data_IF_268337820172
#
_entry.id   IF_268337820172
#
_cell.length_a   1.000
_cell.length_b   1.000
_cell.length_c   1.000
_cell.angle_alpha   90.00
_cell.angle_beta   90.00
_cell.angle_gamma   90.00
#
_symmetry.space_group_name_H-M   'P 1'
#
loop_
_entity.id
_entity.type
_entity.pdbx_description
1 polymer ?
#
# COMPACT_ATOMS: atom_id res chain seq x y z
N UNK A 1 39.93 -41.56 48.91
CA UNK A 1 39.12 -41.81 50.06
C UNK A 1 37.23 -41.34 48.99
N UNK A 2 37.04 -42.05 48.25
CA UNK A 2 36.01 -43.12 48.52
C UNK A 2 34.65 -42.49 48.38
N UNK A 3 33.65 -42.34 47.49
CA UNK A 3 32.83 -42.94 47.28
C UNK A 3 31.93 -44.04 48.32
N UNK A 4 30.54 -43.13 47.87
CA UNK A 4 29.53 -44.24 48.51
C UNK A 4 28.76 -43.29 49.98
N UNK A 5 27.58 -43.70 49.78
CA UNK A 5 26.29 -43.37 50.45
C UNK A 5 25.73 -42.04 50.76
N UNK A 6 24.70 -42.00 49.83
CA UNK A 6 23.18 -41.84 50.25
C UNK A 6 22.05 -42.03 49.32
N UNK A 7 21.60 -42.89 49.20
CA UNK A 7 20.34 -43.22 48.47
C UNK A 7 19.27 -43.08 49.55
N UNK A 8 18.48 -43.05 48.90
CA UNK A 8 16.99 -42.88 49.89
C UNK A 8 16.16 -41.91 50.43
N UNK A 9 15.64 -41.06 49.98
CA UNK A 9 13.85 -41.09 50.09
C UNK A 9 13.18 -40.28 48.85
N UNK A 10 12.81 -40.85 48.45
CA UNK A 10 11.74 -40.73 47.09
C UNK A 10 10.42 -41.20 47.82
N UNK A 11 10.11 -39.70 48.07
CA UNK A 11 8.02 -39.67 48.29
C UNK A 11 7.63 -39.09 47.29
N UNK A 12 7.01 -40.51 46.60
CA UNK A 12 5.26 -40.31 45.44
C UNK A 12 4.47 -38.98 45.61
N UNK A 13 4.70 -37.58 44.73
CA UNK A 13 3.36 -37.38 44.85
C UNK A 13 2.88 -36.62 43.58
N UNK A 14 1.86 -38.21 43.56
CA UNK A 14 1.09 -38.17 42.22
C UNK A 14 0.32 -37.38 42.46
N UNK A 15 0.62 -36.05 41.82
CA UNK A 15 -0.20 -34.60 41.36
C UNK A 15 -1.61 -35.32 39.91
N UNK A 16 -2.48 -36.04 39.95
CA UNK A 16 -3.51 -35.96 38.82
C UNK A 16 -3.77 -34.72 38.07
N UNK A 17 -2.92 -34.52 37.35
CA UNK A 17 -3.22 -33.66 36.30
C UNK A 17 -4.17 -34.30 35.39
N UNK A 18 -5.23 -34.22 35.32
CA UNK A 18 -6.79 -34.46 34.71
C UNK A 18 -6.22 -34.13 32.97
N UNK A 19 -5.48 -34.48 32.33
CA UNK A 19 -5.68 -33.94 30.60
C UNK A 19 -7.06 -34.16 30.26
N UNK A 20 -7.58 -33.18 29.99
CA UNK A 20 -8.86 -33.00 29.27
C UNK A 20 -8.44 -32.90 27.89
N UNK A 21 -8.89 -34.07 27.23
CA UNK A 21 -8.74 -34.95 25.84
C UNK A 21 -9.65 -33.36 24.81
N UNK A 22 -8.54 -32.70 24.27
CA UNK A 22 -9.05 -31.77 23.24
C UNK A 22 -9.94 -32.41 22.32
N UNK A 23 -11.47 -31.43 22.36
CA UNK A 23 -12.54 -32.19 22.03
C UNK A 23 -12.36 -32.09 20.05
N UNK A 24 -12.28 -33.54 19.63
CA UNK A 24 -12.05 -33.55 18.13
C UNK A 24 -13.43 -32.88 17.81
N UNK A 25 -13.58 -31.37 17.14
CA UNK A 25 -14.34 -30.80 16.38
C UNK A 25 -14.86 -31.87 15.36
N UNK A 26 -15.83 -32.56 15.80
CA UNK A 26 -16.66 -33.28 14.85
C UNK A 26 -16.97 -32.16 13.01
N UNK A 27 -16.36 -32.68 11.83
CA UNK A 27 -16.53 -31.78 10.69
C UNK A 27 -17.62 -31.87 10.49
N UNK A 28 -18.70 -32.64 11.41
CA UNK A 28 -20.20 -32.61 10.62
C UNK A 28 -21.13 -31.74 11.41
N UNK A 29 -20.62 -31.17 12.14
CA UNK A 29 -21.88 -30.48 13.22
C UNK A 29 -22.72 -29.07 12.16
N UNK A 30 -23.66 -29.57 12.09
CA UNK A 30 -24.63 -28.26 10.69
C UNK A 30 -25.62 -27.07 11.29
N UNK A 31 -24.70 -27.04 12.63
CA UNK A 31 -25.57 -26.12 13.65
C UNK A 31 -24.62 -24.23 13.39
N UNK A 32 -23.51 -24.30 12.31
CA UNK A 32 -23.45 -22.84 12.08
C UNK A 32 -23.87 -23.18 10.40
N UNK A 33 -24.72 -22.31 10.15
CA UNK A 33 -25.29 -22.09 9.01
C UNK A 33 -24.50 -20.97 8.62
N UNK A 34 -24.24 -20.76 7.28
CA UNK A 34 -23.49 -19.54 6.65
C UNK A 34 -24.33 -18.38 7.49
N UNK A 35 -23.09 -17.63 8.20
CA UNK A 35 -23.52 -16.14 8.26
C UNK A 35 -23.92 -15.44 7.15
N UNK A 36 -24.76 -14.40 7.58
CA UNK A 36 -25.47 -13.49 7.03
C UNK A 36 -24.69 -12.70 5.93
N UNK A 37 -23.94 -13.19 4.93
CA UNK A 37 -23.13 -12.69 3.69
C UNK A 37 -23.34 -11.51 3.44
N UNK A 38 -24.87 -11.10 3.37
CA UNK A 38 -25.35 -9.71 3.12
C UNK A 38 -25.28 -8.88 4.10
N UNK A 39 -25.45 -9.49 5.34
CA UNK A 39 -25.27 -7.94 6.30
C UNK A 39 -23.61 -7.27 6.10
N UNK A 40 -22.71 -8.57 6.04
CA UNK A 40 -21.76 -8.50 6.28
C UNK A 40 -20.80 -7.22 5.09
N UNK A 41 -21.49 -8.17 3.74
CA UNK A 41 -21.33 -6.92 2.86
C UNK A 41 -21.96 -5.23 2.34
N UNK A 42 -22.98 -5.43 3.06
CA UNK A 42 -24.26 -3.92 3.28
C UNK A 42 -23.02 -3.03 4.19
N UNK A 43 -22.37 -3.84 5.41
CA UNK A 43 -21.52 -2.78 5.96
C UNK A 43 -20.24 -2.62 5.37
N UNK A 44 -19.70 -3.35 4.84
CA UNK A 44 -18.57 -2.93 4.16
C UNK A 44 -18.71 -2.27 3.03
N UNK A 45 -20.00 -1.91 2.42
CA UNK A 45 -20.00 -1.09 1.31
C UNK A 45 -20.59 0.05 2.06
N UNK A 46 -21.01 0.41 3.38
CA UNK A 46 -21.12 1.59 3.63
C UNK A 46 -19.88 2.23 4.57
N UNK A 47 -18.94 1.17 5.09
CA UNK A 47 -17.80 1.13 5.05
C UNK A 47 -17.23 2.14 4.18
N UNK A 48 -16.75 1.94 2.28
CA UNK A 48 -15.95 1.76 1.69
C UNK A 48 -17.12 3.23 1.20
N UNK A 49 -18.13 3.67 1.11
CA UNK A 49 -18.58 5.01 0.98
C UNK A 49 -18.45 6.01 2.24
N UNK A 50 -17.78 5.85 3.12
CA UNK A 50 -17.19 6.71 3.97
C UNK A 50 -16.58 7.95 3.43
N UNK A 51 -17.07 9.17 3.89
CA UNK A 51 -16.46 10.44 3.49
C UNK A 51 -15.08 10.56 3.68
N UNK A 52 -13.92 10.31 2.44
CA UNK A 52 -12.59 10.17 2.86
C UNK A 52 -11.89 11.68 1.29
N UNK A 53 -12.28 12.83 2.52
CA UNK A 53 -11.85 14.20 1.63
C UNK A 53 -10.37 14.12 0.91
N UNK A 54 -9.89 13.78 2.07
CA UNK A 54 -8.58 13.45 1.74
C UNK A 54 -7.70 12.05 2.00
N UNK A 55 -7.08 11.46 1.02
CA UNK A 55 -6.52 10.23 1.36
C UNK A 55 -4.99 10.79 1.34
N UNK A 56 -4.10 10.91 2.61
CA UNK A 56 -2.64 11.16 1.94
C UNK A 56 -1.97 9.48 2.47
N UNK A 57 -1.08 9.36 1.17
CA UNK A 57 -0.10 8.52 1.38
C UNK A 57 1.42 8.90 1.88
N UNK A 58 1.71 8.28 3.05
CA UNK A 58 2.70 8.44 3.62
C UNK A 58 3.83 6.85 3.15
N UNK A 59 4.71 7.48 2.61
CA UNK A 59 5.80 6.41 2.08
C UNK A 59 6.69 5.67 2.87
N UNK A 60 6.14 6.20 4.27
CA UNK A 60 6.96 4.90 5.66
C UNK A 60 8.77 5.55 5.94
N UNK A 61 9.57 6.02 4.81
CA UNK A 61 10.53 6.81 5.31
C UNK A 61 10.55 7.78 6.01
N UNK A 62 9.88 8.56 6.74
CA UNK A 62 9.93 9.60 8.05
C UNK A 62 10.76 8.42 9.23
N UNK A 63 10.90 7.61 9.34
CA UNK A 63 11.54 6.54 10.18
C UNK A 63 12.91 7.04 9.71
N UNK A 64 13.39 6.99 8.84
CA UNK A 64 14.77 7.54 8.47
C UNK A 64 15.16 9.11 8.49
N UNK A 65 14.32 9.88 8.72
CA UNK A 65 14.66 11.09 8.52
C UNK A 65 14.44 12.11 10.05
N UNK A 66 14.55 11.71 10.80
CA UNK A 66 14.30 12.46 12.06
C UNK A 66 15.40 12.96 11.98
N UNK A 67 15.38 14.33 12.64
CA UNK A 67 16.79 15.06 12.90
C UNK A 67 17.51 14.26 14.07
N UNK A 68 18.85 14.54 13.63
CA UNK A 68 19.71 13.78 14.70
C UNK A 68 19.49 14.43 16.12
N UNK A 69 19.55 15.46 15.96
CA UNK A 69 18.78 16.37 17.18
C UNK A 69 17.84 16.67 17.88
N UNK A 70 16.63 15.60 17.77
CA UNK A 70 15.65 15.47 18.68
C UNK A 70 15.65 14.12 19.39
N UNK A 71 15.03 14.32 20.14
CA UNK A 71 14.54 13.06 21.41
C UNK A 71 13.96 11.64 20.34
N UNK A 72 14.33 11.20 19.75
CA UNK A 72 13.46 9.90 18.87
C UNK A 72 12.41 9.05 19.54
N UNK A 73 11.59 10.04 20.02
CA UNK A 73 10.15 9.31 20.29
C UNK A 73 9.25 9.00 19.48
N UNK A 74 8.40 7.84 19.99
CA UNK A 74 7.04 8.26 18.92
C UNK A 74 6.45 9.74 18.59
N UNK A 75 6.46 10.31 19.47
CA UNK A 75 6.07 11.75 19.22
C UNK A 75 6.56 12.55 18.08
N UNK A 76 8.21 12.44 18.18
CA UNK A 76 8.85 12.81 16.83
C UNK A 76 8.99 11.97 15.84
N UNK A 77 8.36 11.14 15.41
CA UNK A 77 8.10 10.38 14.53
C UNK A 77 7.06 10.76 13.99
N UNK A 78 5.68 10.91 14.49
CA UNK A 78 4.53 11.32 14.43
C UNK A 78 4.69 12.66 14.07
N UNK A 79 5.17 13.45 14.21
CA UNK A 79 5.14 15.00 14.23
C UNK A 79 5.94 15.39 12.58
N UNK A 80 6.76 14.22 12.29
CA UNK A 80 6.67 14.63 10.65
C UNK A 80 6.38 14.47 9.96
N UNK A 81 5.34 14.13 9.93
CA UNK A 81 4.68 14.01 8.59
C UNK A 81 2.78 13.55 8.71
N UNK A 82 2.60 13.57 10.35
CA UNK A 82 1.20 13.00 10.98
C UNK A 82 0.70 13.61 11.99
N UNK A 83 1.27 13.92 12.86
CA UNK A 83 0.17 14.85 13.82
C UNK A 83 -0.18 16.25 13.16
N UNK A 84 0.31 17.13 12.29
CA UNK A 84 0.16 18.26 11.80
C UNK A 84 -1.00 17.90 11.29
N UNK A 85 -1.29 16.61 10.49
CA UNK A 85 -2.58 16.38 9.77
C UNK A 85 -4.15 16.50 10.71
N UNK A 86 -3.62 16.82 11.80
CA UNK A 86 -5.14 16.40 12.60
C UNK A 86 -5.81 18.02 12.00
N UNK A 87 -7.23 18.04 12.13
CA UNK A 87 -8.05 19.25 11.82
C UNK A 87 -7.96 19.55 10.55
N UNK A 88 -6.65 18.61 9.76
CA UNK A 88 -7.04 19.19 7.97
C UNK A 88 -8.11 18.38 7.48
N UNK A 89 -8.02 18.41 5.86
CA UNK A 89 -9.12 17.52 5.24
C UNK A 89 -8.51 16.49 5.15
N UNK A 90 -7.78 15.65 6.04
CA UNK A 90 -7.48 14.47 6.02
C UNK A 90 -7.66 13.21 6.90
N UNK A 91 -8.84 12.76 5.85
CA UNK A 91 -9.59 11.84 6.66
C UNK A 91 -9.03 10.24 6.92
N UNK A 92 -8.14 10.00 5.98
CA UNK A 92 -7.37 8.41 6.21
C UNK A 92 -5.54 9.02 5.53
N UNK A 93 -4.87 7.68 6.66
CA UNK A 93 -3.45 7.85 5.94
C UNK A 93 -3.53 6.54 5.04
N UNK A 94 -2.66 6.00 4.14
CA UNK A 94 -2.42 5.15 3.58
C UNK A 94 -0.93 5.22 3.59
N UNK A 95 -0.69 3.76 4.93
CA UNK A 95 1.18 3.89 5.37
C UNK A 95 1.66 2.92 4.86
N UNK A 96 2.73 3.69 4.22
CA UNK A 96 3.71 2.38 3.87
C UNK A 96 5.14 2.20 4.55
N UNK A 97 5.13 0.69 4.62
CA UNK A 97 6.33 0.22 5.90
C UNK A 97 7.32 0.17 5.18
N UNK A 98 7.51 0.04 4.06
CA UNK A 98 8.38 -0.42 3.17
C UNK A 98 8.68 -0.33 1.24
N UNK A 99 9.74 -1.35 1.34
CA UNK A 99 9.53 -1.79 -0.49
C UNK A 99 8.99 -3.39 -0.32
N UNK A 100 8.92 -3.48 -1.56
CA UNK A 100 8.27 -5.54 -1.66
C UNK A 100 9.24 -6.28 -0.72
N UNK A 101 8.38 -6.81 0.30
CA UNK A 101 9.18 -7.91 1.33
C UNK A 101 10.17 -7.72 2.06
N UNK A 102 10.32 -6.29 2.08
CA UNK A 102 10.90 -5.39 3.25
C UNK A 102 9.97 -4.62 3.92
N UNK A 103 10.25 -4.22 5.37
CA UNK A 103 9.84 -3.42 5.96
C UNK A 103 11.08 -2.72 7.00
N UNK A 104 10.57 -1.62 6.86
CA UNK A 104 11.25 -0.76 8.63
C UNK A 104 10.46 -1.69 9.81
N UNK A 105 11.08 -1.23 10.93
CA UNK A 105 10.78 -1.78 11.89
C UNK A 105 9.37 -2.52 12.48
N UNK A 106 9.58 -3.46 12.64
CA UNK A 106 7.33 -4.78 12.51
C UNK A 106 7.72 -5.52 12.96
N UNK A 107 6.59 -5.81 13.56
CA UNK A 107 6.18 -7.39 13.98
C UNK A 107 5.76 -8.46 12.93
N UNK A 108 5.53 -8.16 11.93
CA UNK A 108 5.38 -9.25 10.87
C UNK A 108 6.37 -10.38 11.05
N UNK A 109 5.93 -11.27 10.50
CA UNK A 109 6.88 -12.89 10.27
C UNK A 109 7.11 -13.21 8.80
N UNK A 110 6.34 -12.59 7.97
CA UNK A 110 6.69 -12.96 6.44
C UNK A 110 7.51 -11.73 5.78
N UNK A 111 7.75 -10.50 6.66
CA UNK A 111 8.44 -9.62 5.59
C UNK A 111 9.80 -9.69 6.28
N UNK A 112 10.85 -9.14 5.67
CA UNK A 112 12.17 -9.43 6.02
C UNK A 112 12.32 -7.43 6.85
N UNK A 113 13.35 -7.43 7.89
CA UNK A 113 13.35 -6.34 8.63
C UNK A 113 14.41 -5.25 7.08
N UNK A 114 14.66 -4.24 7.04
CA UNK A 114 15.94 -3.50 6.31
C UNK A 114 17.08 -3.96 7.15
N UNK A 115 17.96 -4.84 6.95
CA UNK A 115 19.34 -5.08 7.42
C UNK A 115 20.48 -3.76 7.01
N UNK A 116 20.61 -3.25 7.91
CA UNK A 116 22.04 -2.79 7.21
C UNK A 116 21.70 -1.07 5.99
N UNK A 117 21.02 -0.21 6.48
CA UNK A 117 21.26 0.94 5.67
C UNK A 117 22.72 1.99 5.63
N UNK A 118 23.63 0.57 6.22
CA UNK A 118 25.22 0.86 5.93
C UNK A 118 25.77 2.63 6.77
N UNK A 119 24.67 3.43 6.79
CA UNK A 119 25.31 5.00 6.93
C UNK A 119 24.14 5.09 7.89
N UNK A 120 23.15 4.83 8.49
CA UNK A 120 22.20 6.23 9.77
C UNK A 120 21.42 4.51 10.63
N UNK A 121 21.53 5.22 11.53
CA UNK A 121 20.23 4.33 12.54
C UNK A 121 19.10 3.90 12.06
N UNK A 122 18.47 2.76 11.99
CA UNK A 122 16.92 2.79 11.17
C UNK A 122 16.08 3.27 13.27
N UNK A 123 15.66 4.68 12.68
CA UNK A 123 15.46 4.81 14.19
C UNK A 123 13.83 3.81 14.68
N UNK A 124 13.25 3.05 13.43
CA UNK A 124 12.32 2.84 13.22
C UNK A 124 12.59 1.06 14.01
N UNK A 125 13.69 1.14 14.15
CA UNK A 125 14.33 0.03 15.29
C UNK A 125 14.35 0.25 16.35
N UNK A 126 14.94 1.18 17.02
CA UNK A 126 14.91 1.66 18.26
C UNK A 126 13.49 2.08 18.59
N UNK A 127 12.50 2.35 17.38
CA UNK A 127 10.72 2.98 17.97
C UNK A 127 10.11 1.34 18.47
N UNK A 128 10.58 0.39 17.74
CA UNK A 128 10.02 -0.92 17.91
C UNK A 128 10.29 -1.84 19.02
N UNK A 129 11.67 -1.37 19.49
CA UNK A 129 11.94 -2.30 20.88
C UNK A 129 11.35 -1.92 22.28
N UNK A 130 10.65 -1.04 22.70
CA UNK A 130 10.01 -0.82 23.87
C UNK A 130 8.37 -0.61 23.90
N UNK A 131 7.93 -1.21 22.82
CA UNK A 131 6.15 -1.29 22.56
C UNK A 131 5.73 -1.02 21.18
N UNK A 132 4.69 -0.56 20.60
CA UNK A 132 4.22 -0.73 19.48
C UNK A 132 5.50 -0.10 18.08
N UNK A 133 5.39 -0.81 17.33
CA UNK A 133 6.18 -0.68 16.13
C UNK A 133 5.76 0.22 15.19
N UNK A 134 6.28 0.87 14.40
CA UNK A 134 5.77 2.10 13.46
C UNK A 134 4.35 1.93 13.05
N UNK A 135 4.38 0.90 12.23
CA UNK A 135 2.70 0.60 11.68
C UNK A 135 1.44 0.70 12.79
N UNK A 136 1.92 0.24 14.41
CA UNK A 136 1.06 -0.03 15.70
C UNK A 136 1.09 1.70 16.11
N UNK A 137 1.88 2.15 15.76
CA UNK A 137 1.86 3.53 16.28
C UNK A 137 1.26 4.55 15.36
N UNK A 138 1.37 3.89 14.08
CA UNK A 138 0.50 4.67 13.12
C UNK A 138 -1.15 4.69 13.43
N UNK A 139 -1.61 3.39 13.35
CA UNK A 139 -2.75 2.79 13.47
C UNK A 139 -2.97 3.65 15.15
N UNK A 140 -2.97 3.36 16.07
CA UNK A 140 -3.12 4.77 17.28
C UNK A 140 -3.41 5.42 17.37
N UNK A 141 -2.46 5.96 16.51
CA UNK A 141 -2.77 7.24 16.18
C UNK A 141 -3.72 7.87 15.68
N UNK A 142 -4.09 7.39 14.44
CA UNK A 142 -5.27 7.78 13.23
C UNK A 142 -6.48 7.18 14.07
N UNK A 143 -6.28 6.01 15.01
CA UNK A 143 -7.94 5.98 15.33
C UNK A 143 -8.25 6.89 16.51
N UNK A 144 -7.02 7.19 17.46
CA UNK A 144 -7.42 8.57 18.62
C UNK A 144 -7.97 9.85 17.93
N UNK A 145 -7.67 9.89 16.79
CA UNK A 145 -8.07 11.14 16.13
C UNK A 145 -8.45 10.69 14.98
N UNK A 146 -9.62 9.99 14.66
CA UNK A 146 -10.73 10.06 13.73
C UNK A 146 -10.21 9.75 12.65
N UNK A 147 -8.96 9.49 12.12
CA UNK A 147 -8.30 9.02 10.89
C UNK A 147 -7.83 8.00 10.81
N UNK A 148 -8.67 7.31 9.30
CA UNK A 148 -8.66 6.11 9.00
C UNK A 148 -6.83 5.52 8.88
N UNK A 149 -6.50 3.95 9.04
CA UNK A 149 -5.49 4.08 8.43
C UNK A 149 -5.02 2.36 7.77
N UNK A 150 -4.58 2.82 6.37
CA UNK A 150 -4.96 1.80 5.52
C UNK A 150 -3.08 1.41 5.69
N UNK A 151 -2.72 0.06 5.42
CA UNK A 151 -1.74 -0.57 5.43
C UNK A 151 -1.24 -0.60 3.84
N UNK A 152 -0.31 0.00 3.37
CA UNK A 152 -0.28 0.55 2.15
C UNK A 152 0.74 -0.51 1.15
N UNK A 153 0.61 -1.66 0.88
CA UNK A 153 1.83 -2.64 -0.19
C UNK A 153 2.01 -2.41 -2.00
N UNK A 154 2.90 -1.85 -1.60
CA UNK A 154 3.85 -1.84 -2.96
C UNK A 154 3.57 -3.44 -4.13
N UNK A 155 2.63 -3.57 -4.58
CA UNK A 155 2.99 -4.82 -4.96
C UNK A 155 3.94 -5.03 -6.16
N UNK A 156 4.81 -4.03 -6.44
CA UNK A 156 6.07 -4.49 -7.21
C UNK A 156 6.96 -2.97 -6.46
N UNK A 157 8.27 -3.45 -5.91
CA UNK A 157 9.10 -2.16 -5.82
C UNK A 157 10.57 -2.65 -6.07
N UNK A 158 11.17 -1.95 -7.03
CA UNK A 158 12.43 -2.53 -7.44
C UNK A 158 13.31 -0.89 -7.31
N UNK A 159 13.49 -0.46 -5.92
CA UNK A 159 14.46 0.27 -5.36
C UNK A 159 15.74 -0.42 -4.90
N UNK A 160 15.35 -1.94 -4.67
CA UNK A 160 16.49 -2.54 -4.31
C UNK A 160 17.70 -2.88 -5.60
N UNK A 161 16.88 -2.49 -7.26
CA UNK A 161 17.88 -2.62 -8.07
C UNK A 161 18.94 -1.71 -7.96
N UNK A 162 18.91 0.04 -7.37
CA UNK A 162 19.54 1.06 -7.34
C UNK A 162 20.55 0.34 -5.55
N UNK A 163 19.21 0.32 -5.10
CA UNK A 163 19.78 0.20 -3.34
C UNK A 163 20.23 -1.40 -3.05
N UNK A 164 21.22 -1.79 -2.81
CA UNK A 164 21.55 -3.07 -2.86
C UNK A 164 20.85 -3.54 -1.35
N UNK A 165 20.99 -2.50 -0.52
CA UNK A 165 20.25 -2.61 0.75
C UNK A 165 18.78 -3.01 0.97
N UNK A 166 18.08 -2.35 0.71
CA UNK A 166 16.84 -2.88 0.34
C UNK A 166 16.61 -3.96 -0.07
N UNK A 167 17.45 -4.88 -0.96
CA UNK A 167 16.68 -6.32 -1.62
C UNK A 167 16.95 -7.17 -0.81
N UNK A 168 15.58 -8.03 -0.27
CA UNK A 168 15.41 -9.03 0.88
C UNK A 168 15.86 -10.11 0.45
N UNK A 169 15.94 -11.27 1.46
CA UNK A 169 16.81 -12.10 1.67
C UNK A 169 16.10 -13.22 0.21
N UNK A 170 14.79 -13.38 0.19
CA UNK A 170 14.05 -13.81 -0.17
C UNK A 170 13.95 -13.55 -1.98
N UNK A 171 13.89 -12.32 -2.10
CA UNK A 171 14.81 -12.48 -3.49
C UNK A 171 15.70 -12.84 -4.31
N UNK A 172 17.20 -12.64 -3.16
CA UNK A 172 18.23 -13.04 -3.00
C UNK A 172 18.70 -14.89 -3.93
N UNK A 173 17.43 -15.63 -2.75
CA UNK A 173 17.42 -16.44 -2.86
C UNK A 173 16.42 -17.17 -4.06
N UNK A 174 15.62 -16.14 -4.68
CA UNK A 174 14.94 -16.76 -5.73
C UNK A 174 14.92 -15.85 -6.98
N UNK A 175 15.97 -15.68 -7.94
CA UNK A 175 16.54 -14.78 -8.69
C UNK A 175 15.77 -15.37 -9.85
N UNK A 176 15.14 -16.22 -9.69
CA UNK A 176 14.55 -17.23 -11.14
C UNK A 176 12.72 -16.50 -11.26
N UNK A 177 12.42 -15.60 -9.89
CA UNK A 177 11.16 -15.52 -9.68
C UNK A 177 10.99 -13.68 -9.73
N UNK A 178 12.65 -13.05 -10.42
CA UNK A 178 12.69 -11.77 -10.83
C UNK A 178 12.51 -11.74 -12.44
N UNK A 179 12.16 -10.56 -12.61
CA UNK A 179 11.98 -9.68 -14.05
C UNK A 179 13.22 -10.33 -15.30
N UNK A 180 14.51 -10.11 -14.50
CA UNK A 180 15.70 -10.62 -15.11
C UNK A 180 16.95 -10.18 -14.11
N UNK A 181 17.81 -9.57 -14.49
CA UNK A 181 19.03 -10.04 -14.04
C UNK A 181 20.22 -8.69 -13.67
N UNK A 182 21.01 -8.20 -12.87
CA UNK A 182 21.32 -7.48 -12.39
C UNK A 182 22.37 -6.40 -13.40
N UNK A 183 21.71 -5.20 -14.22
CA UNK A 183 22.54 -5.09 -15.23
C UNK A 183 21.80 -5.17 -16.46
N UNK A 184 21.08 -5.83 -16.92
CA UNK A 184 20.13 -6.37 -18.15
C UNK A 184 19.78 -5.06 -18.83
N UNK A 185 19.87 -4.46 -19.87
CA UNK A 185 18.58 -3.57 -20.92
C UNK A 185 17.65 -4.19 -21.17
N UNK A 186 16.66 -3.61 -21.19
CA UNK A 186 15.65 -3.86 -22.24
C UNK A 186 15.40 -2.95 -23.61
N UNK A 187 14.49 -3.66 -24.32
CA UNK A 187 14.79 -3.05 -25.78
C UNK A 187 13.66 -1.75 -25.83
N UNK A 188 13.14 -1.53 -24.93
CA UNK A 188 12.70 -0.45 -24.56
C UNK A 188 12.31 0.60 -23.50
N UNK A 189 12.18 2.19 -23.57
CA UNK A 189 11.84 3.10 -22.11
C UNK A 189 13.56 3.32 -22.40
N UNK A 190 13.53 4.70 -21.84
CA UNK A 190 14.72 5.78 -21.36
C UNK A 190 15.30 4.79 -20.60
N UNK A 191 16.99 5.19 -20.65
CA UNK A 191 18.02 4.00 -20.05
C UNK A 191 18.08 4.53 -18.79
N UNK A 192 17.57 5.65 -18.03
CA UNK A 192 17.38 6.11 -16.88
C UNK A 192 17.12 5.29 -15.67
N UNK A 193 15.69 4.13 -16.36
CA UNK A 193 15.43 3.02 -15.05
C UNK A 193 15.62 2.15 -15.50
N UNK A 194 17.27 1.30 -15.26
CA UNK A 194 17.97 0.22 -14.88
C UNK A 194 16.95 -0.89 -13.87
N UNK A 195 16.04 -0.04 -13.33
CA UNK A 195 15.80 -0.92 -12.22
C UNK A 195 14.78 -2.21 -12.49
N UNK A 196 13.84 -2.30 -13.80
CA UNK A 196 12.86 -2.95 -13.71
C UNK A 196 13.28 -4.53 -13.63
N UNK A 197 14.71 -5.23 -13.68
CA UNK A 197 14.53 -6.26 -13.51
C UNK A 197 14.80 -7.07 -12.21
N UNK A 198 14.66 -6.26 -11.02
CA UNK A 198 14.56 -6.45 -9.70
C UNK A 198 12.86 -6.80 -9.52
N UNK A 199 11.96 -6.55 -10.78
CA UNK A 199 10.57 -6.68 -10.25
C UNK A 199 9.95 -8.23 -10.10
N UNK A 200 9.36 -8.50 -9.48
CA UNK A 200 9.06 -9.81 -9.36
C UNK A 200 7.79 -10.33 -10.34
N UNK A 201 8.07 -11.13 -10.85
CA UNK A 201 6.86 -11.80 -12.09
C UNK A 201 5.78 -12.80 -11.43
N UNK A 202 4.61 -12.02 -11.23
CA UNK A 202 3.19 -12.55 -10.61
C UNK A 202 2.67 -13.68 -11.59
N UNK A 203 3.48 -14.29 -13.01
CA UNK A 203 3.09 -15.06 -13.17
C UNK A 203 3.46 -16.47 -11.97
N UNK A 204 4.60 -16.44 -11.35
CA UNK A 204 4.55 -17.27 -10.83
C UNK A 204 4.20 -17.81 -9.47
N UNK A 205 2.97 -18.28 -9.13
CA UNK A 205 2.66 -19.14 -7.92
C UNK A 205 3.12 -18.62 -6.95
N UNK A 206 4.76 -19.04 -6.65
CA UNK A 206 5.04 -18.50 -5.38
C UNK A 206 4.97 -16.89 -5.26
N UNK A 207 5.42 -16.33 -6.30
CA UNK A 207 5.38 -14.44 -5.98
C UNK A 207 4.08 -14.16 -5.14
N UNK A 208 2.48 -15.07 -5.87
CA UNK A 208 1.35 -14.50 -5.02
C UNK A 208 1.26 -15.11 -3.74
N UNK A 209 1.71 -16.47 -3.59
CA UNK A 209 1.67 -17.13 -2.37
C UNK A 209 1.99 -16.17 -1.17
N UNK A 210 3.70 -15.82 -1.48
CA UNK A 210 4.21 -14.75 -0.79
C UNK A 210 3.40 -13.32 -0.52
N UNK A 211 3.05 -12.76 -1.45
CA UNK A 211 2.33 -11.62 -1.34
C UNK A 211 0.85 -11.93 -0.46
N UNK A 212 0.11 -13.02 -0.76
CA UNK A 212 -0.67 -13.00 0.11
C UNK A 212 -0.49 -13.19 1.72
N UNK A 213 0.31 -14.00 1.66
CA UNK A 213 0.78 -14.30 3.13
C UNK A 213 1.38 -12.95 3.97
N UNK A 214 2.14 -12.42 3.03
CA UNK A 214 2.37 -10.84 3.55
C UNK A 214 1.27 -10.11 4.33
N UNK A 215 0.15 -9.63 3.21
CA UNK A 215 -0.95 -9.16 3.48
C UNK A 215 -1.84 -9.72 4.66
N UNK A 216 -1.92 -11.42 4.31
CA UNK A 216 -2.69 -11.57 5.61
C UNK A 216 -2.06 -11.78 6.95
N UNK A 217 -0.47 -11.72 7.00
CA UNK A 217 -0.05 -11.34 8.43
C UNK A 217 -0.19 -9.80 8.88
N UNK A 218 -0.03 -8.92 8.07
CA UNK A 218 -0.33 -7.61 8.39
C UNK A 218 -1.68 -7.70 9.09
N UNK A 219 -2.89 -8.10 7.82
CA UNK A 219 -4.22 -7.96 8.26
C UNK A 219 -4.82 -8.43 9.80
N UNK A 220 -4.21 -9.62 10.17
CA UNK A 220 -3.96 -10.91 11.49
C UNK A 220 -3.64 -9.66 12.32
N UNK A 221 -2.60 -8.82 12.32
CA UNK A 221 -1.84 -8.40 13.44
C UNK A 221 -1.62 -7.08 13.69
N UNK A 222 -2.14 -6.26 12.68
CA UNK A 222 -2.47 -4.61 12.75
C UNK A 222 -3.84 -4.21 12.86
N UNK A 223 -4.65 -3.81 13.58
CA UNK A 223 -6.14 -3.00 13.03
C UNK A 223 -6.00 -2.20 12.32
N UNK A 224 -5.50 -2.10 10.94
CA UNK A 224 -5.82 -1.28 10.55
C UNK A 224 -7.32 -1.56 9.30
N UNK A 225 -7.68 -0.20 9.09
CA UNK A 225 -8.85 -0.12 8.34
C UNK A 225 -9.19 -1.11 7.32
N UNK A 226 -7.95 -1.02 6.92
CA UNK A 226 -7.69 -1.24 5.28
C UNK A 226 -6.40 -1.78 4.72
N UNK A 227 -6.39 -2.69 3.84
CA UNK A 227 -5.24 -2.56 2.97
C UNK A 227 -4.93 -2.32 1.41
N UNK A 228 -4.15 -1.33 1.12
CA UNK A 228 -4.05 -0.78 -0.39
C UNK A 228 -3.23 -1.63 -0.87
N UNK A 229 -3.36 -2.38 -2.10
CA UNK A 229 -2.79 -2.70 -2.93
C UNK A 229 -1.97 -1.80 -4.25
N UNK A 230 -0.76 -1.20 -3.77
CA UNK A 230 -0.32 -0.52 -4.89
C UNK A 230 0.50 -1.13 -6.06
N UNK A 231 -0.52 -0.86 -7.07
CA UNK A 231 -0.03 -1.11 -8.13
C UNK A 231 0.73 -0.47 -9.38
N UNK A 232 0.26 0.84 -8.92
CA UNK A 232 1.15 2.06 -9.43
C UNK A 232 2.36 2.36 -9.10
N UNK A 233 3.13 1.73 -8.11
CA UNK A 233 4.81 2.28 -7.71
C UNK A 233 5.52 2.05 -8.30
N UNK A 234 5.77 1.09 -9.07
CA UNK A 234 6.42 0.41 -10.14
C UNK A 234 6.03 -0.48 -10.79
N UNK A 235 4.75 -0.15 -11.94
CA UNK A 235 3.48 -0.84 -12.55
C UNK A 235 4.13 -1.84 -13.69
N UNK A 236 5.33 -2.89 -13.47
CA UNK A 236 5.75 -4.05 -13.87
C UNK A 236 5.37 -5.35 -13.00
N UNK A 237 4.30 -6.06 -13.87
CA UNK A 237 3.75 -7.31 -12.91
C UNK A 237 4.36 -8.71 -13.83
N UNK A 238 4.48 -8.36 -15.31
CA UNK A 238 5.00 -9.84 -16.09
C UNK A 238 6.33 -9.51 -16.89
N UNK A 239 6.60 -10.56 -17.31
CA UNK A 239 8.02 -10.79 -18.01
C UNK A 239 7.86 -10.11 -19.74
N UNK A 240 6.60 -10.41 -20.47
CA UNK A 240 6.55 -9.96 -21.70
C UNK A 240 6.39 -8.28 -21.73
N UNK A 241 6.01 -7.87 -20.41
CA UNK A 241 6.31 -6.04 -20.56
C UNK A 241 7.76 -5.77 -20.57
N UNK A 242 8.78 -6.86 -19.78
CA UNK A 242 10.27 -6.38 -20.21
C UNK A 242 10.71 -6.08 -21.02
N UNK A 243 10.04 -7.32 -22.25
CA UNK A 243 10.53 -7.26 -23.81
C UNK A 243 9.74 -6.31 -24.74
N UNK A 244 8.51 -6.11 -24.53
CA UNK A 244 8.01 -4.97 -25.12
C UNK A 244 6.79 -6.47 -25.90
N UNK A 245 6.67 -7.32 -25.31
CA UNK A 245 5.45 -8.28 -25.68
C UNK A 245 4.61 -8.53 -25.09
N UNK A 246 2.85 -8.85 -25.79
CA UNK A 246 1.90 -8.45 -24.90
C UNK A 246 1.80 -9.27 -23.74
N UNK A 247 0.99 -8.81 -22.85
CA UNK A 247 0.48 -8.98 -21.91
C UNK A 247 -0.39 -10.11 -21.91
N UNK A 248 -1.12 -11.22 -21.49
CA UNK A 248 -1.92 -12.13 -22.43
C UNK A 248 -3.56 -12.30 -21.49
N UNK A 249 -4.79 -12.51 -21.51
CA UNK A 249 -5.53 -12.61 -20.61
C UNK A 249 -5.08 -13.56 -19.48
N UNK A 250 -4.50 -14.65 -19.74
CA UNK A 250 -4.14 -15.38 -18.46
C UNK A 250 -3.32 -14.85 -17.55
N UNK A 251 -2.65 -14.12 -17.85
CA UNK A 251 -1.65 -13.12 -16.81
C UNK A 251 -2.68 -12.06 -15.75
N UNK A 252 -3.78 -11.96 -16.71
CA UNK A 252 -4.76 -11.05 -15.90
C UNK A 252 -5.64 -11.98 -14.99
N UNK A 253 -5.64 -12.65 -15.53
CA UNK A 253 -6.32 -14.28 -14.74
C UNK A 253 -5.86 -14.63 -13.11
N UNK A 254 -4.29 -14.28 -13.65
CA UNK A 254 -3.37 -14.36 -12.61
C UNK A 254 -3.44 -13.65 -11.21
N UNK A 255 -3.83 -12.41 -11.72
CA UNK A 255 -4.06 -11.20 -11.02
C UNK A 255 -4.84 -11.20 -10.53
N UNK A 256 -6.32 -11.18 -10.65
CA UNK A 256 -7.42 -11.65 -10.64
C UNK A 256 -8.00 -12.73 -9.72
N UNK A 257 -7.35 -13.61 -10.04
CA UNK A 257 -6.92 -14.68 -8.64
C UNK A 257 -6.56 -14.58 -7.56
N UNK A 258 -5.62 -13.91 -7.66
CA UNK A 258 -4.52 -13.05 -6.52
C UNK A 258 -5.45 -11.99 -5.35
N UNK A 259 -6.26 -11.19 -6.21
CA UNK A 259 -7.40 -10.46 -5.42
C UNK A 259 -8.75 -10.97 -5.10
N UNK A 260 -8.81 -12.28 -5.97
CA UNK A 260 -9.95 -13.29 -5.06
C UNK A 260 -9.69 -13.76 -3.75
N UNK A 261 -8.17 -14.37 -3.75
CA UNK A 261 -8.18 -14.79 -2.50
C UNK A 261 -7.76 -13.98 -1.38
N UNK A 262 -7.26 -12.80 -1.49
CA UNK A 262 -6.99 -11.32 -0.69
C UNK A 262 -8.86 -10.69 -0.37
N UNK A 263 -9.84 -10.38 -0.99
CA UNK A 263 -10.97 -10.54 -0.67
C UNK A 263 -11.22 -11.99 0.27
N UNK A 264 -11.27 -13.06 0.10
CA UNK A 264 -11.74 -13.86 0.99
C UNK A 264 -10.93 -13.88 2.57
N UNK A 265 -9.96 -13.68 2.03
CA UNK A 265 -8.89 -13.34 3.41
C UNK A 265 -9.29 -12.29 4.12
N UNK A 266 -9.43 -11.27 3.09
CA UNK A 266 -10.25 -10.05 4.10
C UNK A 266 -11.26 -10.08 4.89
N UNK A 267 -12.61 -10.86 4.09
CA UNK A 267 -14.14 -11.26 4.35
C UNK A 267 -13.94 -11.92 5.80
N UNK A 268 -12.83 -13.34 5.75
CA UNK A 268 -12.28 -13.98 6.77
C UNK A 268 -12.11 -13.16 8.11
N UNK A 269 -10.81 -12.21 7.91
CA UNK A 269 -9.95 -11.38 9.10
C UNK A 269 -11.61 -10.90 9.81
N UNK A 270 -12.17 -9.66 8.76
CA UNK A 270 -13.13 -9.24 8.77
C UNK A 270 -14.58 -9.63 10.10
N UNK A 271 -15.00 -10.54 10.00
CA UNK A 271 -15.77 -12.01 10.50
C UNK A 271 -15.17 -11.59 11.65
N UNK A 272 -13.73 -12.38 12.11
CA UNK A 272 -12.91 -12.22 13.39
C UNK A 272 -13.14 -11.45 14.01
N UNK A 273 -12.90 -10.01 13.65
CA UNK A 273 -12.84 -9.31 14.49
C UNK A 273 -14.19 -8.02 14.56
N UNK A 274 -15.28 -8.15 13.59
CA UNK A 274 -16.64 -7.91 14.32
C UNK A 274 -16.70 -6.58 13.20
N UNK A 275 -15.57 -5.79 12.44
CA UNK A 275 -15.79 -4.93 11.34
C UNK A 275 -14.93 -5.30 10.26
N UNK A 276 -15.70 -4.24 8.95
CA UNK A 276 -14.84 -4.94 7.72
C UNK A 276 -13.26 -4.46 7.62
N UNK A 277 -12.58 -5.01 7.13
CA UNK A 277 -11.58 -4.55 6.41
C UNK A 277 -11.29 -4.60 4.62
N UNK A 278 -11.39 -2.96 4.70
CA UNK A 278 -11.68 -2.81 3.29
C UNK A 278 -10.32 -2.81 2.06
N UNK A 279 -10.16 -2.96 0.82
CA UNK A 279 -9.82 -3.38 0.19
C UNK A 279 -9.21 -2.53 -0.65
N UNK A 280 -8.14 -1.40 -0.85
CA UNK A 280 -7.85 -0.39 -1.67
C UNK A 280 -7.30 -1.30 -3.16
N UNK A 281 -7.16 -0.50 -4.10
CA UNK A 281 -6.25 -0.95 -5.40
C UNK A 281 -5.92 0.70 -5.83
N UNK A 282 -4.27 0.78 -6.13
CA UNK A 282 -3.90 1.65 -6.74
C UNK A 282 -3.54 1.53 -8.12
N UNK A 283 -4.07 2.25 -9.10
CA UNK A 283 -3.62 1.40 -10.42
C UNK A 283 -3.64 2.48 -11.89
N UNK A 284 -3.41 2.30 -12.88
CA UNK A 284 -2.99 3.61 -13.81
C UNK A 284 -4.64 4.25 -14.14
N UNK A 285 -4.76 5.41 -14.22
CA UNK A 285 -6.29 5.88 -14.64
C UNK A 285 -7.00 5.46 -15.93
N UNK A 286 -5.85 4.59 -16.56
CA UNK A 286 -6.72 4.07 -18.00
C UNK A 286 -6.81 2.66 -18.35
N UNK A 287 -8.09 2.31 -18.23
CA UNK A 287 -8.22 0.93 -18.15
C UNK A 287 -7.65 -0.65 -19.18
N UNK A 288 -7.19 0.64 -20.39
CA UNK A 288 -6.95 -0.42 -21.17
C UNK A 288 -5.47 -0.46 -21.16
N UNK A 289 -4.80 0.33 -20.89
CA UNK A 289 -3.66 0.69 -20.01
C UNK A 289 -3.09 -0.04 -18.88
N UNK A 290 -3.87 -0.43 -18.09
CA UNK A 290 -4.19 -1.20 -16.91
C UNK A 290 -3.79 -2.54 -17.40
N UNK A 291 -4.47 -2.88 -18.21
CA UNK A 291 -5.19 -4.41 -18.68
C UNK A 291 -3.72 -4.50 -19.67
N UNK A 292 -3.61 -3.91 -20.47
CA UNK A 292 -1.97 -4.49 -21.12
C UNK A 292 -0.98 -4.47 -20.21
N UNK A 293 -1.17 -4.58 -19.00
CA UNK A 293 0.29 -4.81 -18.25
C UNK A 293 -0.81 -5.39 -17.18
N UNK A 294 -1.54 -6.69 -17.18
CA UNK A 294 -2.46 -7.64 -16.64
C UNK A 294 -2.90 -7.11 -15.34
N UNK A 295 -3.46 -6.06 -15.40
CA UNK A 295 -4.37 -5.37 -13.89
C UNK A 295 -5.68 -5.44 -14.80
N UNK A 296 -6.72 -6.48 -14.35
CA UNK A 296 -8.00 -6.18 -15.20
C UNK A 296 -9.32 -5.83 -14.08
N UNK A 297 -8.89 -4.57 -14.22
CA UNK A 297 -9.52 -3.59 -13.35
C UNK A 297 -11.12 -3.84 -13.18
N UNK A 298 -11.51 -3.48 -14.38
CA UNK A 298 -13.16 -3.83 -14.71
C UNK A 298 -14.07 -4.54 -14.01
N UNK A 299 -13.10 -6.06 -14.41
CA UNK A 299 -13.25 -7.22 -13.88
C UNK A 299 -13.16 -7.34 -12.40
N UNK A 300 -12.23 -6.59 -11.81
CA UNK A 300 -12.31 -5.96 -10.19
C UNK A 300 -13.32 -6.12 -9.44
N UNK A 301 -13.86 -4.67 -10.43
CA UNK A 301 -14.68 -4.06 -9.77
C UNK A 301 -16.50 -4.87 -10.12
N UNK A 302 -16.35 -5.57 -10.98
CA UNK A 302 -17.66 -6.06 -11.56
C UNK A 302 -17.60 -7.09 -10.56
N UNK A 303 -16.34 -8.47 -9.84
CA UNK A 303 -16.51 -9.77 -9.23
C UNK A 303 -16.51 -9.29 -7.74
N UNK A 304 -16.49 -7.52 -7.21
CA UNK A 304 -16.62 -6.43 -5.88
C UNK A 304 -15.47 -7.23 -5.48
N UNK A 305 -14.00 -7.35 -5.78
CA UNK A 305 -13.12 -7.82 -5.18
C UNK A 305 -12.40 -6.76 -4.65
N UNK A 306 -12.66 -5.31 -4.77
CA UNK A 306 -12.07 -4.05 -4.17
C UNK A 306 -13.02 -3.09 -4.14
N UNK A 307 -13.17 -2.32 -2.79
CA UNK A 307 -13.93 -1.51 -2.26
C UNK A 307 -13.62 0.08 -2.40
N UNK A 308 -12.02 0.60 -2.65
CA UNK A 308 -11.70 1.50 -3.25
C UNK A 308 -10.81 1.63 -4.18
N UNK A 309 -11.28 2.77 -5.49
CA UNK A 309 -10.12 2.79 -6.59
C UNK A 309 -9.56 3.97 -6.60
N UNK A 310 -8.08 4.22 -5.64
CA UNK A 310 -7.08 5.11 -6.49
C UNK A 310 -6.63 5.13 -8.24
N UNK A 311 -6.87 6.12 -8.68
CA UNK A 311 -6.24 6.20 -9.95
C UNK A 311 -5.72 7.14 -10.27
N UNK A 312 -4.35 6.59 -11.25
CA UNK A 312 -3.34 7.48 -11.80
C UNK A 312 -2.16 7.49 -10.28
N UNK A 313 -0.82 8.55 -10.87
CA UNK A 313 0.29 8.42 -9.71
C UNK A 313 1.41 9.06 -10.82
N UNK A 314 2.64 8.48 -11.16
CA UNK A 314 3.35 9.64 -11.83
C UNK A 314 3.26 9.79 -13.04
N UNK A 315 2.06 9.31 -13.59
CA UNK A 315 1.53 9.75 -14.78
C UNK A 315 0.48 9.62 -15.33
N UNK A 316 -0.65 10.34 -15.95
CA UNK A 316 -2.09 10.50 -15.99
C UNK A 316 -2.24 10.65 -17.56
N UNK A 317 -3.58 9.83 -17.85
CA UNK A 317 -3.69 9.16 -19.05
C UNK A 317 -4.71 9.67 -19.84
N UNK A 318 -5.56 10.09 -18.80
CA UNK A 318 -7.11 10.14 -19.49
C UNK A 318 -8.02 11.51 -18.99
N UNK A 319 -9.41 11.87 -19.30
CA UNK A 319 -9.37 12.56 -17.92
C UNK A 319 -10.40 11.94 -16.81
N UNK A 320 -10.66 12.56 -15.65
CA UNK A 320 -10.88 12.30 -14.83
C UNK A 320 -12.60 10.63 -14.83
N UNK A 321 -12.84 11.62 -15.50
CA UNK A 321 -14.39 11.42 -16.07
C UNK A 321 -14.60 10.09 -16.25
N UNK A 322 -13.39 9.54 -16.99
CA UNK A 322 -13.02 8.28 -17.43
C UNK A 322 -12.59 7.01 -16.58
N UNK A 323 -12.01 7.31 -15.49
CA UNK A 323 -12.14 6.43 -14.63
C UNK A 323 -13.16 6.55 -13.26
N UNK A 324 -13.34 7.41 -13.03
CA UNK A 324 -14.86 8.02 -12.38
C UNK A 324 -16.08 7.07 -12.43
N UNK A 325 -15.99 7.29 -13.95
CA UNK A 325 -17.59 6.88 -14.81
C UNK A 325 -17.17 5.33 -14.54
N UNK A 326 -16.38 4.55 -14.49
CA UNK A 326 -15.88 3.48 -14.06
C UNK A 326 -16.51 2.70 -12.87
N UNK A 327 -15.21 3.32 -11.71
CA UNK A 327 -15.73 3.10 -10.51
C UNK A 327 -17.57 2.84 -10.07
N UNK A 328 -17.97 4.61 -10.15
CA UNK A 328 -19.05 4.55 -9.92
C UNK A 328 -20.58 3.51 -10.40
N UNK A 329 -19.82 3.30 -12.34
CA UNK A 329 -20.79 2.03 -12.39
C UNK A 329 -20.95 0.84 -11.90
N UNK A 330 -19.96 0.49 -10.84
CA UNK A 330 -19.83 -0.76 -10.23
C UNK A 330 -20.15 -0.44 -8.76
N UNK A 331 -20.39 1.01 -8.11
CA UNK A 331 -20.71 1.41 -6.35
C UNK A 331 -19.31 1.45 -6.31
N UNK A 332 -18.32 1.83 -6.27
CA UNK A 332 -16.99 1.77 -5.68
C UNK A 332 -16.51 3.28 -5.93
N UNK A 333 -16.62 3.73 -4.90
CA UNK A 333 -15.46 4.95 -4.57
C UNK A 333 -14.07 5.51 -5.34
N UNK A 334 -14.08 6.66 -6.21
CA UNK A 334 -13.06 6.69 -6.63
C UNK A 334 -11.69 7.98 -6.12
N UNK A 335 -10.88 7.70 -6.03
CA UNK A 335 -9.88 8.98 -5.42
C UNK A 335 -8.69 9.11 -6.76
N UNK A 336 -8.74 10.46 -7.15
CA UNK A 336 -7.56 10.50 -8.30
C UNK A 336 -6.58 10.58 -7.99
N UNK A 337 -5.58 10.58 -7.73
CA UNK A 337 -3.87 10.61 -7.54
C UNK A 337 -3.38 11.94 -7.88
N UNK A 338 -2.95 12.58 -6.87
CA UNK A 338 -2.43 14.10 -7.52
C UNK A 338 -1.35 13.70 -6.47
N UNK A 339 0.18 13.87 -7.50
CA UNK A 339 1.22 13.66 -7.25
C UNK A 339 1.96 14.44 -7.43
N UNK A 340 3.26 14.81 -6.63
CA UNK A 340 4.13 15.47 -6.64
C UNK A 340 5.37 15.20 -7.41
N UNK A 341 5.44 13.83 -8.08
CA UNK A 341 6.07 13.50 -8.79
C UNK A 341 5.55 14.28 -10.34
N UNK A 342 4.18 14.76 -10.13
CA UNK A 342 3.64 15.39 -12.12
C UNK A 342 3.58 16.04 -11.77
N UNK A 343 2.80 17.08 -10.57
CA UNK A 343 2.85 18.09 -10.56
C UNK A 343 3.62 19.03 -10.13
N UNK A 344 4.88 18.31 -9.22
CA UNK A 344 5.72 18.86 -8.46
C UNK A 344 5.36 19.53 -6.94
N UNK A 345 5.98 20.28 -5.82
CA UNK A 345 5.79 20.24 -4.54
C UNK A 345 5.07 21.89 -4.42
N UNK A 346 4.27 21.95 -3.91
CA UNK A 346 2.91 22.95 -3.69
C UNK A 346 4.10 23.69 -2.76
N UNK A 347 4.71 23.58 -1.75
CA UNK A 347 5.74 24.04 -1.50
C UNK A 347 7.07 24.16 -1.42
N UNK A 348 8.00 24.68 -1.06
CA UNK A 348 9.50 24.23 -0.88
C UNK A 348 9.74 23.90 0.28
N UNK A 349 10.39 22.87 -0.14
CA UNK A 349 11.35 21.75 1.20
C UNK A 349 12.21 21.99 1.36
N UNK A 350 12.67 21.93 2.80
CA UNK A 350 14.17 22.17 3.58
C UNK A 350 15.11 20.48 3.03
N UNK A 351 14.50 19.79 2.54
CA UNK A 351 14.80 18.51 3.18
C UNK A 351 15.77 18.09 1.41
N UNK A 352 16.44 17.15 1.32
CA UNK A 352 17.26 16.57 0.34
C UNK A 352 16.55 16.66 -0.72
N UNK A 353 15.35 16.82 -0.92
CA UNK A 353 14.80 16.83 -1.97
C UNK A 353 14.83 18.30 -2.86
N UNK A 354 15.50 19.13 -2.63
CA UNK A 354 15.33 20.32 -3.11
C UNK A 354 15.53 20.74 -4.41
N UNK A 355 16.26 19.44 -5.17
CA UNK A 355 16.22 19.67 -6.80
C UNK A 355 14.79 19.15 -7.85
N UNK A 356 13.95 19.32 -6.65
CA UNK A 356 12.56 19.17 -7.33
C UNK A 356 11.48 20.28 -7.45
N UNK A 357 11.04 20.34 -8.84
CA UNK A 357 10.28 21.32 -9.55
C UNK A 357 9.56 21.85 -8.36
N UNK A 358 9.02 23.12 -7.93
CA UNK A 358 7.87 24.17 -6.80
C UNK A 358 7.03 24.47 -8.09
N UNK A 359 5.80 23.83 -7.57
CA UNK A 359 5.19 24.07 -9.00
C UNK A 359 3.97 25.10 -8.18
N UNK A 360 3.89 25.00 -6.95
CA UNK A 360 3.14 25.80 -5.93
C UNK A 360 1.51 25.45 -5.84
N UNK A 361 1.29 25.21 -4.97
CA UNK A 361 -0.49 24.92 -4.42
C UNK A 361 -1.63 25.60 -5.28
N UNK A 362 -1.65 26.10 -6.45
CA UNK A 362 -2.61 26.57 -7.04
C UNK A 362 -2.26 25.89 -8.60
N UNK A 363 -1.63 24.98 -8.79
CA UNK A 363 -1.53 23.91 -9.46
C UNK A 363 -2.25 22.66 -9.21
N UNK A 364 -1.67 22.25 -7.66
CA UNK A 364 -2.82 21.12 -6.91
C UNK A 364 -3.92 21.88 -6.79
N UNK A 365 -4.45 22.64 -6.96
CA UNK A 365 -6.01 23.05 -6.65
C UNK A 365 -6.74 22.76 -8.07
N UNK A 366 -5.49 23.42 -8.71
CA UNK A 366 -6.52 23.03 -9.95
C UNK A 366 -6.95 21.26 -10.45
N UNK A 367 -5.67 20.81 -10.33
CA UNK A 367 -5.86 19.35 -10.34
C UNK A 367 -7.16 18.79 -9.61
N UNK A 368 -6.97 19.15 -8.22
CA UNK A 368 -8.39 18.89 -7.55
C UNK A 368 -9.41 19.39 -7.54
N UNK A 369 -9.39 20.45 -8.17
CA UNK A 369 -11.09 21.14 -8.94
C UNK A 369 -11.38 19.96 -9.95
N UNK A 370 -10.82 19.95 -11.10
CA UNK A 370 -11.12 18.80 -12.09
C UNK A 370 -11.65 17.74 -11.87
N UNK A 371 -11.15 17.14 -10.39
CA UNK A 371 -11.15 15.75 -10.03
C UNK A 371 -12.39 16.18 -9.65
N UNK A 372 -13.04 16.92 -8.72
CA UNK A 372 -14.25 17.01 -8.24
C UNK A 372 -15.20 17.43 -9.02
N UNK A 373 -14.71 18.10 -10.17
CA UNK A 373 -15.86 18.87 -11.00
C UNK A 373 -16.31 17.41 -11.78
N UNK A 374 -15.26 15.86 -11.94
CA UNK A 374 -15.68 15.39 -12.43
C UNK A 374 -16.24 14.16 -12.07
N UNK A 375 -16.48 14.55 -10.63
CA UNK A 375 -17.56 13.57 -9.40
C UNK A 375 -16.57 12.72 -8.70
N UNK A 376 -15.57 12.88 -8.45
CA UNK A 376 -14.53 12.05 -7.66
C UNK A 376 -14.96 11.94 -6.28
N UNK A 377 -14.67 10.86 -5.57
CA UNK A 377 -15.74 10.68 -4.35
C UNK A 377 -14.34 11.50 -3.46
N UNK A 378 -13.44 11.89 -3.58
CA UNK A 378 -12.22 12.39 -2.75
C UNK A 378 -11.12 12.55 -3.53
N UNK A 379 -10.03 13.09 -2.97
CA UNK A 379 -8.56 12.87 -3.75
C UNK A 379 -7.36 12.17 -2.97
N UNK A 380 -6.54 11.73 -3.74
CA UNK A 380 -5.30 11.12 -2.98
C UNK A 380 -4.27 11.46 -3.44
N UNK A 381 -3.31 12.24 -2.56
CA UNK A 381 -2.36 12.79 -2.36
C UNK A 381 -0.89 12.42 -2.36
N UNK A 382 0.01 11.78 -3.31
CA UNK A 382 1.01 11.11 -3.58
C UNK A 382 2.12 11.88 -3.43
N UNK A 383 3.35 11.69 -2.75
CA UNK A 383 4.55 12.16 -2.36
C UNK A 383 4.68 13.44 -1.72
N UNK A 384 3.54 13.97 -1.39
CA UNK A 384 3.32 15.10 -0.75
C UNK A 384 3.79 15.06 1.28
N UNK A 385 4.54 14.90 1.48
CA UNK A 385 5.34 14.85 2.81
C UNK A 385 5.24 15.97 4.12
N UNK A 386 5.37 17.49 3.63
CA UNK A 386 4.92 18.42 4.40
C UNK A 386 3.56 18.61 4.80
N UNK A 387 3.41 17.93 6.17
CA UNK A 387 1.59 17.70 6.80
C UNK A 387 1.80 19.14 7.19
N UNK A 388 2.46 20.50 7.20
CA UNK A 388 2.01 22.20 7.25
C UNK A 388 1.65 22.46 5.83
N UNK A 389 1.31 21.84 4.64
CA UNK A 389 1.36 21.99 3.13
C UNK A 389 -0.33 22.43 3.45
N UNK A 390 -0.55 23.66 2.91
CA UNK A 390 -1.61 24.27 2.99
C UNK A 390 -2.63 23.41 2.03
N UNK A 391 -2.43 22.86 1.26
CA UNK A 391 -3.16 21.73 0.50
C UNK A 391 -3.76 20.49 1.04
N UNK A 392 -3.44 20.31 2.24
CA UNK A 392 -3.96 19.24 2.97
C UNK A 392 -5.51 20.16 3.84
N UNK A 393 -5.45 21.53 4.07
CA UNK A 393 -6.20 22.11 4.28
C UNK A 393 -7.27 22.71 3.39
N UNK A 394 -7.08 22.51 2.04
CA UNK A 394 -8.07 23.13 0.64
C UNK A 394 -8.21 22.34 -0.08
N UNK A 395 -7.25 20.56 -0.62
CA UNK A 395 -7.97 20.31 -1.50
C UNK A 395 -9.28 19.68 -1.22
N UNK A 396 -10.00 19.01 0.30
CA UNK A 396 -10.79 18.41 0.24
C UNK A 396 -12.00 19.36 0.25
N UNK A 397 -11.84 20.57 -0.13
CA UNK A 397 -13.09 21.20 0.05
C UNK A 397 -13.46 22.13 -1.49
N UNK A 398 -14.14 21.30 -2.15
CA UNK A 398 -14.36 22.05 -3.44
C UNK A 398 -15.06 23.65 -3.61
N UNK A 399 -15.37 24.27 -2.72
CA UNK A 399 -16.31 25.15 -2.19
C UNK A 399 -15.00 26.73 -1.92
N UNK A 400 -14.41 25.57 -0.89
CA UNK A 400 -12.94 26.67 -0.75
C UNK A 400 -11.82 26.65 -2.20
N UNK A 401 -11.97 25.58 -2.94
CA UNK A 401 -11.41 25.71 -4.00
C UNK A 401 -11.43 27.17 -5.16
N UNK A 402 -12.94 26.81 -5.06
CA UNK A 402 -13.56 27.79 -6.08
C UNK A 402 -13.25 29.57 -5.65
N UNK A 403 -12.82 29.61 -4.46
CA UNK A 403 -12.47 30.84 -3.99
C UNK A 403 -10.88 31.20 -3.97
N UNK A 404 -9.70 30.09 -4.42
CA UNK A 404 -8.70 30.13 -4.72
C UNK A 404 -8.25 30.62 -5.34
N UNK A 405 -7.13 30.99 -5.49
CA UNK A 405 -5.93 30.62 -6.91
C UNK A 405 -5.68 29.12 -7.24
N UNK A 406 -6.05 29.07 -8.61
CA UNK A 406 -5.81 27.95 -9.31
C UNK A 406 -5.44 27.87 -10.75
N UNK A 407 -4.33 27.18 -10.84
CA UNK A 407 -3.29 26.76 -12.47
C UNK A 407 -3.74 25.72 -12.71
N UNK A 408 -4.29 25.26 -14.23
CA UNK A 408 -4.08 24.38 -15.04
C UNK A 408 -3.06 23.42 -15.64
N UNK A 409 -2.66 23.01 -15.34
CA UNK A 409 -1.23 22.25 -16.09
C UNK A 409 -2.12 20.95 -16.85
N UNK A 410 -1.54 21.06 -17.86
CA UNK A 410 -1.42 18.99 -18.59
C UNK A 410 -0.37 18.62 -18.43
N UNK A 411 -0.15 17.75 -17.81
CA UNK A 411 1.31 16.86 -17.62
C UNK A 411 0.83 15.40 -17.41
N UNK A 412 1.04 14.93 -18.82
CA UNK A 412 0.96 13.69 -18.76
C UNK A 412 2.09 12.58 -17.88
N UNK A 413 3.37 13.30 -17.79
CA UNK A 413 4.40 12.51 -16.69
C UNK A 413 4.93 11.35 -17.97
N UNK A 414 5.70 10.53 -17.50
CA UNK A 414 6.79 9.66 -18.39
C UNK A 414 6.33 8.12 -18.62
N UNK A 415 5.74 7.71 -19.18
CA UNK A 415 5.35 6.47 -19.71
C UNK A 415 5.97 5.39 -20.14
N UNK A 416 6.55 6.24 -21.34
CA UNK A 416 7.87 4.91 -21.96
C UNK A 416 8.80 3.90 -21.51
N UNK A 417 8.60 4.28 -20.16
CA UNK A 417 9.50 2.99 -19.75
C UNK A 417 8.54 1.97 -18.86
N UNK A 418 7.49 2.19 -18.59
CA UNK A 418 6.10 1.05 -17.90
C UNK A 418 6.16 0.09 -18.83
N UNK A 419 5.33 0.70 -20.38
CA UNK A 419 4.84 0.07 -21.30
C UNK A 419 5.03 -0.04 -22.76
N UNK A 420 5.62 -0.73 -23.16
CA UNK A 420 6.07 -0.32 -24.77
C UNK A 420 4.82 0.16 -25.46
N UNK A 421 4.86 1.51 -26.37
CA UNK A 421 3.66 1.89 -27.09
C UNK A 421 2.60 2.89 -26.07
N UNK A 422 2.78 2.77 -24.61
CA UNK A 422 1.81 3.14 -23.74
C UNK A 422 1.47 4.51 -24.04
N UNK A 423 2.06 5.36 -24.84
CA UNK A 423 1.29 6.69 -25.13
C UNK A 423 -0.22 6.29 -26.01
N UNK A 424 -0.41 5.25 -26.70
CA UNK A 424 -1.44 5.33 -27.34
C UNK A 424 -3.28 4.84 -26.19
N UNK A 425 -2.79 5.26 -24.91
CA UNK A 425 -3.62 5.28 -24.56
C UNK A 425 -3.91 6.63 -24.02
N UNK A 426 -3.33 7.64 -24.17
CA UNK A 426 -3.03 8.97 -23.80
C UNK A 426 -4.37 9.53 -24.26
N UNK A 427 -5.24 10.43 -23.87
CA UNK A 427 -6.38 10.72 -24.28
C UNK A 427 -6.67 12.08 -23.27
N UNK A 428 -6.77 13.43 -23.58
CA UNK A 428 -6.55 14.24 -23.56
C UNK A 428 -7.59 15.30 -24.34
#
# INVERSE_FOLDING_TARGET
>A
MTFNDLLLACILLLACVSVHAADVVDANDPATGPGDNSACKAERKRAAHQRRRIIMNNDGNDVRNLADDLPQTRDDFLRQRTSPLVGSHVDAIFYCTGGAFNMYRHHSQETELYKDSGSDPDWGWQLGLDGPDVLQTMVDFGHRHDIEVFWSMRMNDTHDAKYAWCMSQWKKIHPQLMMGQPGQEFPFGRARWKGRWSALDYAAPEVREKVLRILTDVATRYDVDGLELDFFRHPVFFRPQMTGEPVTQEHCDCMTELLGRVRRMSDDVADRRGRPLLISVRVPDSIGFAKAIGLDVERWLAEDLTDLLVAGGYFHLQPWESIIAVGHRYNVPVYPCLSASRLGFATARADRFNDRKVSGPAVWRGEAARAWDAGADGVYVFNCFNPQDPIFRELGDPKLLDQLEQTYEVNVGPLDRWLKDGDQFVRH
#
